data_IF_450834110314
#
_entry.id   IF_450834110314
#
_cell.length_a   1.000
_cell.length_b   1.000
_cell.length_c   1.000
_cell.angle_alpha   90.00
_cell.angle_beta   90.00
_cell.angle_gamma   90.00
#
_symmetry.space_group_name_H-M   'P 1'
#
loop_
_entity.id
_entity.type
_entity.pdbx_description
1 polymer ?
#
# COMPACT_ATOMS: atom_id res chain seq x y z
N UNK A 1 -7.75 0.78 -15.35
CA UNK A 1 -6.60 1.33 -14.18
C UNK A 1 -7.01 2.33 -14.09
N UNK A 2 -7.80 3.37 -12.92
CA UNK A 2 -8.03 4.42 -12.99
C UNK A 2 -6.69 5.31 -12.56
N UNK A 3 -6.02 5.19 -12.54
CA UNK A 3 -4.41 6.16 -12.88
C UNK A 3 -4.50 6.81 -13.89
N UNK A 4 -4.63 6.16 -14.52
CA UNK A 4 -5.40 6.77 -15.86
C UNK A 4 -5.98 8.13 -16.52
N UNK A 5 -7.08 8.41 -15.63
CA UNK A 5 -8.07 9.50 -14.82
C UNK A 5 -7.05 10.46 -14.11
N UNK A 6 -5.80 10.66 -13.80
CA UNK A 6 -5.15 11.32 -13.37
C UNK A 6 -4.00 12.08 -14.05
N UNK A 7 -3.93 14.01 -13.87
CA UNK A 7 -2.93 14.33 -14.50
C UNK A 7 -1.70 14.46 -14.03
N UNK A 8 -1.52 14.34 -12.57
CA UNK A 8 -0.49 14.50 -11.82
C UNK A 8 -0.57 13.14 -10.75
N UNK A 9 0.81 12.74 -10.72
CA UNK A 9 0.97 11.46 -9.86
C UNK A 9 2.16 12.30 -8.40
N UNK A 10 1.66 11.81 -7.33
CA UNK A 10 2.21 12.34 -6.34
C UNK A 10 3.12 10.97 -5.78
N UNK A 11 4.38 10.73 -6.29
CA UNK A 11 5.02 9.53 -5.67
C UNK A 11 6.05 9.77 -4.31
N UNK A 12 5.73 9.26 -3.53
CA UNK A 12 6.84 9.17 -2.34
C UNK A 12 7.05 8.28 -1.54
N UNK A 13 8.56 8.27 -1.25
CA UNK A 13 9.32 6.97 -0.89
C UNK A 13 9.25 5.97 -1.44
N UNK A 14 9.03 5.95 -2.79
CA UNK A 14 8.76 4.79 -3.87
C UNK A 14 9.78 4.91 -5.25
N UNK A 15 10.54 3.86 -5.66
CA UNK A 15 11.33 3.41 -6.48
C UNK A 15 10.52 3.71 -7.72
N UNK A 16 9.01 3.61 -7.83
CA UNK A 16 8.64 3.86 -8.96
C UNK A 16 8.60 2.52 -10.12
N UNK A 17 9.23 1.56 -9.23
CA UNK A 17 9.80 0.16 -9.70
C UNK A 17 9.01 -0.75 -11.55
N UNK A 18 8.09 -0.40 -11.43
CA UNK A 18 7.24 -0.87 -12.55
C UNK A 18 6.97 -0.42 -13.65
N UNK A 19 7.90 -0.08 -14.79
CA UNK A 19 7.97 1.15 -16.14
C UNK A 19 6.67 0.45 -16.97
N UNK A 20 6.62 1.42 -17.24
CA UNK A 20 4.93 1.34 -18.26
C UNK A 20 3.96 1.50 -17.59
N UNK A 21 3.88 1.33 -16.02
CA UNK A 21 2.37 1.57 -15.41
C UNK A 21 1.55 3.09 -15.93
N UNK A 22 2.26 3.97 -15.59
CA UNK A 22 1.82 5.04 -16.04
C UNK A 22 2.10 5.31 -17.60
N UNK A 23 1.14 6.00 -18.19
CA UNK A 23 0.68 6.84 -19.62
C UNK A 23 0.98 7.97 -19.74
N UNK A 24 2.18 8.44 -19.33
CA UNK A 24 2.46 9.79 -19.35
C UNK A 24 2.07 11.26 -18.55
N UNK A 25 1.80 10.31 -17.53
CA UNK A 25 0.92 11.42 -16.28
C UNK A 25 2.37 12.56 -15.87
N UNK A 26 2.22 13.47 -15.64
CA UNK A 26 3.21 14.25 -14.23
C UNK A 26 3.63 13.60 -13.38
N UNK A 27 4.76 13.32 -13.33
CA UNK A 27 5.22 12.70 -11.41
C UNK A 27 6.00 14.20 -10.83
N UNK A 28 5.74 13.98 -9.63
CA UNK A 28 5.96 15.02 -8.48
C UNK A 28 7.03 13.81 -7.71
N UNK A 29 7.91 13.53 -7.82
CA UNK A 29 8.55 12.27 -6.88
C UNK A 29 9.41 13.03 -5.72
N UNK A 30 9.18 12.63 -4.25
CA UNK A 30 9.84 12.68 -3.25
C UNK A 30 10.17 11.68 -2.87
N UNK A 31 11.84 11.80 -2.48
CA UNK A 31 12.80 10.64 -2.42
C UNK A 31 13.94 11.31 -1.34
N UNK A 32 14.56 10.68 -0.51
CA UNK A 32 15.88 10.58 0.27
C UNK A 32 16.97 10.31 -0.52
N UNK A 33 16.99 9.87 -1.52
CA UNK A 33 17.75 9.29 -2.27
C UNK A 33 17.63 9.68 -3.81
N UNK A 34 18.31 10.63 -4.43
CA UNK A 34 18.70 11.22 -5.40
C UNK A 34 18.67 10.19 -6.96
N UNK A 35 19.26 9.06 -6.86
CA UNK A 35 19.67 8.39 -7.61
C UNK A 35 17.90 7.58 -8.40
N UNK A 36 17.24 7.57 -7.31
CA UNK A 36 15.88 6.74 -7.82
C UNK A 36 14.74 8.23 -7.90
N UNK A 37 15.06 9.33 -8.19
CA UNK A 37 14.46 10.62 -8.45
C UNK A 37 14.84 10.35 -10.20
N UNK A 38 13.34 10.17 -11.14
CA UNK A 38 13.11 9.80 -12.23
C UNK A 38 14.08 8.96 -12.82
N UNK A 39 14.69 7.70 -11.93
CA UNK A 39 14.99 6.70 -12.04
C UNK A 39 14.30 5.66 -14.14
N UNK A 40 12.96 5.84 -13.23
CA UNK A 40 11.78 4.64 -14.01
C UNK A 40 11.04 5.75 -15.01
N UNK A 41 10.78 7.04 -14.81
CA UNK A 41 10.10 7.82 -15.49
C UNK A 41 10.74 9.30 -15.63
N UNK A 42 10.90 9.44 -16.92
CA UNK A 42 11.46 10.49 -17.41
C UNK A 42 11.33 12.28 -17.17
N UNK A 43 9.93 12.20 -17.15
CA UNK A 43 8.63 12.87 -16.68
C UNK A 43 8.52 13.41 -15.28
N UNK A 44 9.57 13.39 -14.57
CA UNK A 44 9.51 13.38 -13.13
C UNK A 44 10.10 14.87 -12.66
N UNK A 45 9.35 15.31 -11.95
CA UNK A 45 9.63 16.61 -11.08
C UNK A 45 10.24 16.20 -9.97
N UNK A 46 11.58 16.40 -9.44
CA UNK A 46 11.83 15.77 -7.75
C UNK A 46 12.39 16.16 -6.79
N UNK A 47 11.97 16.14 -5.48
CA UNK A 47 12.12 16.60 -4.40
C UNK A 47 12.72 15.94 -3.84
N UNK A 48 14.43 16.16 -3.53
CA UNK A 48 15.22 15.73 -2.81
C UNK A 48 15.21 15.61 -1.21
N UNK A 49 14.85 14.66 -0.74
CA UNK A 49 14.69 15.18 1.03
C UNK A 49 13.42 13.79 1.82
N UNK A 50 13.53 14.37 3.31
CA UNK A 50 12.97 13.54 4.01
C UNK A 50 11.23 13.88 3.63
N UNK A 51 10.42 12.57 3.38
CA UNK A 51 9.43 12.27 3.25
C UNK A 51 8.25 13.36 4.09
N UNK A 52 9.01 13.72 5.33
CA UNK A 52 7.70 14.16 6.19
C UNK A 52 8.24 15.63 6.14
N UNK A 53 9.40 15.98 6.24
CA UNK A 53 9.61 17.49 5.97
C UNK A 53 9.00 18.13 4.47
N UNK A 54 9.03 17.40 3.19
CA UNK A 54 8.78 17.79 2.39
C UNK A 54 7.78 17.85 2.06
N UNK A 55 6.63 17.01 2.69
CA UNK A 55 4.79 16.76 2.58
C UNK A 55 4.77 18.13 3.13
N UNK A 56 4.94 18.28 4.66
CA UNK A 56 5.18 19.48 5.43
C UNK A 56 4.83 20.73 4.07
N UNK A 57 6.20 20.91 3.54
CA UNK A 57 6.53 21.80 2.83
C UNK A 57 5.50 22.08 1.84
N UNK A 58 5.12 21.08 1.30
CA UNK A 58 4.12 21.36 -0.01
C UNK A 58 2.73 21.51 0.40
N UNK A 59 1.96 20.73 1.65
CA UNK A 59 1.04 21.04 2.34
C UNK A 59 0.86 22.38 2.57
N UNK A 60 1.64 23.19 3.29
CA UNK A 60 1.78 24.78 3.67
C UNK A 60 2.11 25.57 2.38
N UNK A 61 2.67 25.26 1.40
CA UNK A 61 2.78 26.06 0.23
C UNK A 61 1.24 25.91 -0.56
N UNK A 62 0.67 24.89 -0.59
CA UNK A 62 -1.00 24.46 -1.00
C UNK A 62 -1.87 25.19 -0.77
N UNK A 63 -1.72 25.34 0.74
CA UNK A 63 -2.31 26.32 2.00
C UNK A 63 -2.29 27.81 1.60
N UNK A 64 -1.50 27.78 0.51
CA UNK A 64 -1.59 29.25 0.53
C UNK A 64 -1.72 29.92 -0.76
N UNK A 65 -1.82 28.79 -1.64
CA UNK A 65 -2.14 29.44 -2.97
C UNK A 65 -3.21 28.34 -3.66
N UNK A 66 -4.16 27.72 -3.29
CA UNK A 66 -5.11 26.78 -3.55
C UNK A 66 -6.50 27.17 -2.77
N UNK A 67 -7.67 26.72 -2.78
CA UNK A 67 -8.91 27.53 -2.33
C UNK A 67 -8.91 25.21 -1.36
N UNK A 68 -9.45 25.48 -0.34
CA UNK A 68 -10.22 23.97 -0.06
C UNK A 68 -10.82 23.46 -0.79
N UNK A 69 -11.06 22.56 -1.46
CA UNK A 69 -11.27 21.26 -2.26
C UNK A 69 -12.84 21.16 -1.58
N UNK A 70 -13.88 20.50 -2.25
CA UNK A 70 -14.35 19.32 -1.96
C UNK A 70 -14.37 18.80 -1.52
N UNK A 71 -14.89 17.67 -0.71
CA UNK A 71 -14.76 16.36 -0.21
C UNK A 71 -15.11 15.50 -1.31
N UNK A 72 -14.00 14.58 -1.91
CA UNK A 72 -14.37 13.28 -2.66
C UNK A 72 -14.78 12.10 -1.97
N UNK A 73 -14.99 11.87 -0.84
CA UNK A 73 -15.24 10.77 0.04
C UNK A 73 -16.60 9.83 -0.89
N UNK A 74 -17.36 10.37 -0.82
CA UNK A 74 -18.68 9.78 -2.12
C UNK A 74 -17.96 8.90 -3.10
N UNK A 75 -16.88 9.31 -4.01
CA UNK A 75 -16.09 9.43 -5.00
C UNK A 75 -15.41 7.72 -4.77
N UNK A 76 -14.49 7.94 -3.19
CA UNK A 76 -13.64 7.26 -3.12
C UNK A 76 -14.34 5.90 -2.94
N UNK A 77 -15.56 6.12 -1.74
CA UNK A 77 -16.09 5.27 -0.97
C UNK A 77 -17.15 4.01 -2.25
N UNK A 78 -17.36 4.94 -3.55
CA UNK A 78 -17.76 4.47 -4.39
C UNK A 78 -16.44 3.36 -5.17
N UNK A 79 -15.74 3.72 -4.96
CA UNK A 79 -14.21 3.06 -5.73
C UNK A 79 -14.13 1.85 -4.70
N UNK A 80 -14.49 2.03 -3.58
CA UNK A 80 -14.02 0.72 -2.69
C UNK A 80 -14.87 0.00 -2.84
N UNK A 81 -16.23 0.07 -2.81
CA UNK A 81 -17.56 -0.59 -3.33
C UNK A 81 -17.07 -1.36 -4.78
N UNK A 82 -16.81 -0.59 -5.52
CA UNK A 82 -16.77 -1.41 -7.05
C UNK A 82 -15.12 -2.31 -6.69
N UNK A 83 -14.30 -2.07 -5.77
CA UNK A 83 -13.45 -3.33 -5.62
C UNK A 83 -13.74 -4.40 -5.31
N UNK A 84 -14.83 -4.57 -4.57
CA UNK A 84 -15.53 -6.00 -4.12
C UNK A 84 -16.55 -6.31 -4.66
N UNK A 85 -17.13 -5.90 -5.62
CA UNK A 85 -17.63 -6.27 -6.67
C UNK A 85 -17.78 -7.75 -7.25
N UNK A 86 -18.74 -8.49 -6.43
CA UNK A 86 -18.72 -10.28 -6.40
C UNK A 86 -18.35 -10.57 -8.23
N UNK A 87 -18.43 -9.67 -9.28
CA UNK A 87 -17.70 -10.24 -10.88
C UNK A 87 -16.56 -9.74 -10.71
N UNK A 88 -15.65 -8.96 -9.76
CA UNK A 88 -14.39 -9.07 -9.53
C UNK A 88 -13.71 -9.84 -8.91
N UNK A 89 -14.09 -10.56 -8.20
CA UNK A 89 -13.62 -11.00 -6.53
C UNK A 89 -13.17 -12.23 -7.27
N UNK A 90 -12.31 -13.22 -6.17
CA UNK A 90 -11.55 -14.72 -6.70
C UNK A 90 -12.00 -15.56 -5.23
N UNK A 91 -12.88 -16.45 -5.82
CA UNK A 91 -13.50 -17.29 -4.68
C UNK A 91 -12.23 -18.79 -4.54
N UNK A 92 -12.33 -19.26 -3.77
CA UNK A 92 -12.22 -18.82 -2.19
C UNK A 92 -11.38 -17.91 -1.50
N UNK A 93 -10.47 -17.15 -2.22
CA UNK A 93 -9.68 -16.17 -2.07
C UNK A 93 -10.16 -15.14 -1.24
N UNK A 94 -10.86 -14.57 -1.43
CA UNK A 94 -11.58 -13.38 -0.91
C UNK A 94 -12.61 -13.62 0.37
N UNK A 95 -13.12 -15.01 0.34
CA UNK A 95 -13.38 -15.14 1.86
C UNK A 95 -12.71 -15.20 2.50
N UNK A 96 -11.69 -15.82 2.43
CA UNK A 96 -10.21 -16.10 3.41
C UNK A 96 -9.76 -14.88 4.40
N UNK A 97 -9.99 -13.56 2.88
CA UNK A 97 -9.37 -12.78 3.25
C UNK A 97 -10.08 -11.71 4.08
N UNK A 98 -11.63 -11.86 3.79
CA UNK A 98 -12.98 -11.14 4.45
C UNK A 98 -12.84 -12.19 5.80
N UNK A 99 -12.76 -12.82 6.10
CA UNK A 99 -12.91 -14.02 7.35
C UNK A 99 -11.74 -13.03 8.35
N UNK A 100 -10.73 -13.03 7.88
CA UNK A 100 -9.08 -12.89 8.18
C UNK A 100 -9.64 -11.14 9.04
N UNK A 101 -9.70 -10.24 8.13
CA UNK A 101 -10.24 -8.90 8.27
C UNK A 101 -11.25 -8.75 9.12
N UNK A 102 -12.41 -9.80 9.13
CA UNK A 102 -13.51 -9.42 10.40
C UNK A 102 -12.74 -9.80 11.48
N UNK A 103 -12.14 -10.86 11.55
CA UNK A 103 -12.14 -11.45 13.23
C UNK A 103 -10.76 -10.59 13.44
N UNK A 104 -10.06 -9.51 12.78
CA UNK A 104 -8.68 -9.19 13.11
C UNK A 104 -9.23 -7.42 14.15
N UNK A 105 -8.87 -7.53 14.94
CA UNK A 105 -8.65 -5.61 15.50
C UNK A 105 -8.27 -5.08 14.41
N UNK A 106 -8.72 -3.33 14.38
CA UNK A 106 -8.14 -2.55 13.34
C UNK A 106 -6.65 -2.37 13.68
N UNK A 107 -6.02 -2.58 14.75
CA UNK A 107 -4.58 -2.14 15.18
C UNK A 107 -3.94 -3.73 14.78
N UNK A 108 -4.74 -4.84 14.53
CA UNK A 108 -4.44 -6.08 14.59
C UNK A 108 -3.19 -6.16 13.77
N UNK A 109 -2.20 -7.23 13.77
CA UNK A 109 -1.01 -7.35 12.30
C UNK A 109 -1.43 -8.68 12.08
N UNK A 110 -1.33 -8.47 10.61
CA UNK A 110 -1.49 -9.46 9.61
C UNK A 110 -0.39 -9.44 8.89
N UNK A 111 0.44 -11.33 8.91
CA UNK A 111 1.47 -11.00 8.20
C UNK A 111 1.26 -12.31 7.41
N UNK A 112 1.63 -11.65 5.80
CA UNK A 112 1.04 -12.13 4.17
C UNK A 112 2.32 -12.59 4.19
N UNK A 113 2.58 -14.19 4.13
CA UNK A 113 3.25 -15.05 3.21
C UNK A 113 2.99 -15.43 1.67
N UNK A 114 3.88 -16.03 1.14
CA UNK A 114 3.54 -16.10 -0.26
C UNK A 114 2.73 -17.17 -0.85
N UNK A 115 1.23 -16.86 -0.65
CA UNK A 115 0.31 -17.69 -0.79
C UNK A 115 -0.38 -17.27 -1.82
N UNK A 116 -1.38 -17.97 -2.40
CA UNK A 116 -2.71 -17.39 -2.85
C UNK A 116 -3.13 -16.34 -2.12
N UNK A 117 -3.85 -16.60 -1.22
CA UNK A 117 -4.35 -16.03 -0.03
C UNK A 117 -3.72 -14.62 -0.06
N UNK A 118 -2.30 -14.95 0.18
CA UNK A 118 -0.97 -13.58 0.67
C UNK A 118 -1.15 -12.84 -0.57
N UNK A 119 -0.87 -13.24 -2.22
CA UNK A 119 -1.61 -12.42 -2.99
C UNK A 119 -2.76 -11.66 -3.24
N UNK A 120 -3.49 -12.03 -2.98
CA UNK A 120 -5.00 -11.77 -3.04
C UNK A 120 -5.50 -10.61 -2.14
N UNK A 121 -4.72 -10.63 -0.78
CA UNK A 121 -4.00 -9.54 0.57
C UNK A 121 -3.99 -8.48 -0.11
N UNK A 122 -3.29 -8.18 -0.70
CA UNK A 122 -2.30 -7.29 -1.35
C UNK A 122 -3.01 -6.05 -1.95
N UNK A 123 -3.76 -6.68 -2.60
CA UNK A 123 -5.12 -5.68 -2.74
C UNK A 123 -6.64 -5.71 -2.52
N UNK A 124 -6.95 -6.77 -1.69
CA UNK A 124 -8.39 -6.68 -0.72
C UNK A 124 -8.64 -6.49 0.88
N UNK A 125 -7.04 -7.16 1.17
CA UNK A 125 -7.38 -6.74 2.49
C UNK A 125 -7.28 -4.93 3.49
N UNK A 126 -8.36 -5.02 3.94
CA UNK A 126 -8.22 -3.45 4.44
C UNK A 126 -7.09 -2.88 5.82
N UNK A 127 -6.38 -2.27 5.54
CA UNK A 127 -5.18 -1.49 6.71
C UNK A 127 -6.03 -0.12 6.94
N UNK A 128 -6.62 -0.24 8.86
CA UNK A 128 -6.47 0.78 9.35
C UNK A 128 -5.36 1.62 9.93
N UNK A 129 -4.44 1.33 10.36
CA UNK A 129 -3.10 1.54 11.33
C UNK A 129 -1.92 1.10 10.72
N UNK A 130 -1.18 2.30 10.42
CA UNK A 130 0.45 1.91 9.76
C UNK A 130 0.90 0.69 10.86
N UNK A 131 1.91 -0.25 10.18
CA UNK A 131 2.63 -0.78 10.21
C UNK A 131 1.90 -2.48 10.48
N UNK A 132 0.63 -2.27 9.96
CA UNK A 132 -0.34 -4.00 10.52
C UNK A 132 -0.55 -4.74 9.26
N UNK A 133 0.16 -4.48 8.50
CA UNK A 133 0.28 -5.42 7.47
C UNK A 133 1.87 -5.46 7.05
N UNK A 134 1.99 -6.93 6.93
CA UNK A 134 3.62 -6.97 6.62
C UNK A 134 3.49 -8.36 5.45
N UNK A 135 4.32 -8.26 4.85
CA UNK A 135 4.78 -8.63 3.94
C UNK A 135 5.99 -9.27 3.01
N UNK A 136 6.61 -10.43 2.67
CA UNK A 136 7.97 -10.47 1.92
C UNK A 136 8.62 -9.34 0.98
N UNK A 137 6.95 -8.14 0.33
CA UNK A 137 7.62 -7.81 -0.20
C UNK A 137 8.53 -7.98 -1.43
N UNK A 138 9.63 -7.25 -1.63
CA UNK A 138 10.12 -7.19 -2.87
C UNK A 138 10.93 -8.61 -2.81
N UNK A 139 11.42 -9.27 -1.66
CA UNK A 139 12.63 -10.46 -2.18
C UNK A 139 11.09 -11.73 -2.39
N UNK A 140 10.12 -11.84 -1.83
CA UNK A 140 9.15 -12.54 -2.25
C UNK A 140 9.31 -14.47 -1.50
N UNK A 141 10.16 -14.08 -0.70
CA UNK A 141 10.90 -15.49 0.12
C UNK A 141 9.83 -16.41 0.91
N UNK A 142 9.97 -17.55 0.93
CA UNK A 142 9.06 -18.43 1.52
C UNK A 142 9.64 -18.29 2.80
N UNK A 143 9.08 -18.77 3.81
CA UNK A 143 9.17 -18.84 5.17
C UNK A 143 9.83 -17.60 5.90
N UNK A 144 9.22 -16.82 4.90
CA UNK A 144 9.12 -15.44 5.92
C UNK A 144 8.10 -15.24 6.91
N UNK A 145 6.88 -15.30 7.22
CA UNK A 145 5.52 -15.52 7.28
C UNK A 145 5.41 -15.71 8.78
N UNK A 146 6.20 -17.08 9.31
CA UNK A 146 6.06 -17.23 10.48
C UNK A 146 7.03 -16.95 11.31
N UNK A 147 8.10 -16.67 11.22
CA UNK A 147 9.44 -15.72 12.15
C UNK A 147 9.09 -14.65 12.38
N UNK A 148 8.46 -13.81 11.14
CA UNK A 148 7.75 -12.65 11.14
C UNK A 148 7.01 -12.38 12.37
N UNK A 149 6.04 -13.18 11.92
CA UNK A 149 5.16 -12.63 12.98
C UNK A 149 5.05 -12.97 14.57
N UNK A 150 5.90 -14.30 14.86
CA UNK A 150 6.64 -14.35 16.31
C UNK A 150 7.43 -13.37 16.20
N UNK A 151 7.94 -12.58 15.64
CA UNK A 151 8.37 -11.21 16.38
C UNK A 151 7.99 -10.42 16.05
N UNK A 152 6.73 -10.23 15.54
CA UNK A 152 5.97 -9.38 15.68
C UNK A 152 5.03 -9.58 16.91
N UNK A 153 4.75 -10.29 17.51
CA UNK A 153 3.88 -10.96 18.85
C UNK A 153 5.05 -10.31 19.66
N UNK A 154 6.10 -10.79 19.92
CA UNK A 154 7.06 -10.41 20.63
C UNK A 154 7.13 -8.57 20.92
N UNK A 155 7.61 -8.19 19.67
CA UNK A 155 7.65 -6.47 20.00
C UNK A 155 6.05 -5.83 20.03
N UNK A 156 4.97 -6.82 19.82
CA UNK A 156 3.54 -5.76 20.29
C UNK A 156 2.89 -7.27 21.37
N UNK A 157 2.88 -7.42 22.66
CA UNK A 157 2.51 -8.28 23.14
C UNK A 157 1.10 -8.79 23.20
N UNK A 158 0.44 -7.47 23.79
CA UNK A 158 -0.89 -7.28 23.77
C UNK A 158 -1.87 -7.01 22.07
N UNK A 159 -0.99 -7.00 21.03
CA UNK A 159 -1.76 -7.14 19.94
C UNK A 159 -2.14 -8.52 19.03
N UNK A 160 -2.80 -8.31 18.48
CA UNK A 160 -3.43 -9.35 17.61
C UNK A 160 -2.54 -9.59 16.55
N UNK A 161 -2.25 -10.99 16.42
CA UNK A 161 -0.99 -10.82 15.26
C UNK A 161 -1.39 -12.41 14.55
N UNK A 162 -1.57 -12.31 13.36
CA UNK A 162 -2.21 -13.70 12.38
C UNK A 162 -1.20 -13.24 11.57
N UNK A 163 -0.72 -15.02 10.78
CA UNK A 163 0.26 -14.77 9.78
C UNK A 163 -0.39 -15.94 8.81
N UNK A 164 -0.46 -15.86 7.33
CA UNK A 164 -1.19 -16.99 6.67
C UNK A 164 0.27 -17.48 6.10
N UNK A 165 0.67 -18.73 6.18
CA UNK A 165 1.72 -19.41 5.30
C UNK A 165 1.32 -20.24 4.41
N UNK A 166 1.94 -21.07 3.45
CA UNK A 166 1.66 -22.08 2.64
C UNK A 166 2.78 -23.15 3.70
N UNK A 167 2.39 -24.30 2.79
CA UNK A 167 3.11 -25.31 3.47
C UNK A 167 4.56 -25.66 3.33
N UNK A 168 5.13 -24.86 2.38
CA UNK A 168 6.76 -25.12 1.58
C UNK A 168 7.00 -23.25 2.05
N UNK A 169 6.03 -22.52 3.36
CA UNK A 169 6.44 -21.44 4.07
C UNK A 169 6.52 -21.96 5.13
N UNK A 170 6.38 -22.54 6.04
CA UNK A 170 6.13 -22.97 7.30
C UNK A 170 7.96 -24.01 7.88
#
# INVERSE_FOLDING_TARGET
>A
NRIDDYDLIVAVGTRMAYPGFLKGQKILQIDIDEEEIGRNYKNTDGILGDAKKSLSGLLSALKERMPARESREAELNALKEERFNPATVIEPQNSYVQAIRRAMPDDGIFVSGMTQIGYYSRNKYEVYEPGTYITSSYYGNLGFAYPTALGAKVAKPDKAVVAVSGDGGF
#
